data_IF_755327321205
#
_entry.id   IF_755327321205
#
_cell.length_a   1.000
_cell.length_b   1.000
_cell.length_c   1.000
_cell.angle_alpha   90.00
_cell.angle_beta   90.00
_cell.angle_gamma   90.00
#
_symmetry.space_group_name_H-M   'P 1'
#
loop_
_entity.id
_entity.type
_entity.pdbx_description
1 polymer ?
#
# COMPACT_ATOMS: atom_id res chain seq x y z
N UNK A 1 4.02 -17.91 17.16
CA UNK A 1 2.67 -17.53 18.36
C UNK A 1 1.91 -16.23 17.79
N UNK A 2 0.63 -16.37 17.03
CA UNK A 2 -0.07 -15.23 17.50
C UNK A 2 -0.44 -14.58 18.62
N UNK A 3 -0.11 -13.13 18.93
CA UNK A 3 -0.23 -12.64 20.00
C UNK A 3 -1.48 -12.43 20.34
N UNK A 4 -1.82 -13.01 21.21
CA UNK A 4 -3.21 -12.86 22.25
C UNK A 4 -3.60 -11.63 22.45
N UNK A 5 -2.68 -10.25 22.54
CA UNK A 5 -3.17 -8.93 22.71
C UNK A 5 -2.46 -8.19 21.94
N UNK A 6 -3.32 -7.10 21.71
CA UNK A 6 -2.62 -5.58 20.89
C UNK A 6 -2.18 -4.81 22.05
N UNK A 7 -0.94 -4.46 21.62
CA UNK A 7 0.14 -3.51 22.72
C UNK A 7 0.03 -1.89 21.69
N UNK A 8 -0.43 -1.06 22.42
CA UNK A 8 -0.38 0.14 21.78
C UNK A 8 0.20 1.43 22.38
N UNK A 9 0.92 2.59 22.09
CA UNK A 9 1.93 3.21 22.73
C UNK A 9 1.05 4.56 23.22
N UNK A 10 0.50 4.34 24.19
CA UNK A 10 -0.35 5.80 24.66
C UNK A 10 -0.01 7.18 23.82
N UNK A 11 0.80 7.36 23.49
CA UNK A 11 1.67 8.51 23.20
C UNK A 11 1.08 8.79 21.53
N UNK A 12 0.86 7.33 21.02
CA UNK A 12 0.31 7.58 19.59
C UNK A 12 -1.09 7.65 20.01
N UNK A 13 -1.84 7.46 20.91
CA UNK A 13 -3.66 7.52 20.99
C UNK A 13 -3.98 8.64 21.31
N UNK A 14 -2.84 9.37 22.10
CA UNK A 14 -2.68 10.64 22.07
C UNK A 14 -2.47 11.98 21.30
N UNK A 15 -1.75 11.31 19.94
CA UNK A 15 -1.23 12.39 19.33
C UNK A 15 -2.22 13.09 17.70
N UNK A 16 -1.78 14.30 17.84
CA UNK A 16 -3.10 14.66 16.70
C UNK A 16 -3.14 14.29 15.22
N UNK A 17 -1.70 13.87 15.03
CA UNK A 17 -1.84 12.57 13.53
C UNK A 17 -2.64 11.53 13.93
N UNK A 18 -3.27 10.90 14.86
CA UNK A 18 -3.96 9.63 15.09
C UNK A 18 -5.56 10.27 15.35
N UNK A 19 -5.69 11.43 15.97
CA UNK A 19 -6.82 11.51 16.07
C UNK A 19 -7.33 12.18 14.79
N UNK A 20 -6.72 12.62 14.30
CA UNK A 20 -6.92 13.08 12.52
C UNK A 20 -7.62 12.93 11.74
N UNK A 21 -6.97 10.51 11.93
CA UNK A 21 -7.50 9.54 11.07
C UNK A 21 -8.38 9.16 11.04
N UNK A 22 -9.66 8.68 9.93
CA UNK A 22 -10.91 8.72 10.29
C UNK A 22 -11.21 7.49 10.86
N UNK A 23 -12.41 6.42 10.74
CA UNK A 23 -12.54 4.89 11.21
C UNK A 23 -11.60 4.50 10.46
N UNK A 24 -11.85 4.01 9.28
CA UNK A 24 -11.08 3.06 8.90
C UNK A 24 -9.65 3.16 8.32
N UNK A 25 -9.25 4.45 8.52
CA UNK A 25 -7.77 4.93 8.69
C UNK A 25 -6.99 3.96 10.40
N UNK A 26 -7.79 4.17 10.62
CA UNK A 26 -7.49 3.53 12.57
C UNK A 26 -7.81 2.29 12.36
N UNK A 27 -9.02 1.97 11.93
CA UNK A 27 -9.05 0.07 11.70
C UNK A 27 -8.08 -0.32 11.04
N UNK A 28 -7.33 0.33 9.57
CA UNK A 28 -6.12 -0.75 8.92
C UNK A 28 -4.86 -0.31 9.76
N UNK A 29 -4.56 0.77 10.30
CA UNK A 29 -3.78 0.92 11.08
C UNK A 29 -3.70 -0.10 12.47
N UNK A 30 -4.70 -0.25 12.81
CA UNK A 30 -4.66 -1.52 13.92
C UNK A 30 -4.42 -2.68 13.61
N UNK A 31 -5.42 -2.94 12.22
CA UNK A 31 -4.72 -3.73 11.77
C UNK A 31 -3.37 -4.23 11.09
N UNK A 32 -2.29 -3.16 10.89
CA UNK A 32 -1.01 -3.38 10.73
C UNK A 32 -0.10 -3.40 12.21
N UNK A 33 -0.54 -2.78 13.09
CA UNK A 33 -0.72 -3.13 14.44
C UNK A 33 -0.70 -4.81 15.15
N UNK A 34 -1.86 -5.19 14.27
CA UNK A 34 -2.17 -6.64 14.39
C UNK A 34 -1.22 -7.93 14.10
N UNK A 35 -0.39 -7.33 12.81
CA UNK A 35 -0.04 -8.01 11.93
C UNK A 35 2.00 -8.09 12.75
N UNK A 36 1.85 -6.83 13.02
CA UNK A 36 2.96 -6.71 13.65
C UNK A 36 3.66 -8.29 14.99
N UNK A 37 5.44 -8.22 14.69
CA UNK A 37 5.74 -9.57 15.67
C UNK A 37 6.49 -8.51 16.31
N UNK A 38 6.58 -9.10 18.00
CA UNK A 38 7.59 -8.45 18.96
C UNK A 38 8.68 -9.50 19.71
N UNK A 39 9.79 -9.05 19.43
CA UNK A 39 10.96 -10.01 20.34
C UNK A 39 11.19 -9.00 21.01
N UNK A 40 11.78 -9.38 22.46
CA UNK A 40 12.30 -8.70 23.37
C UNK A 40 13.73 -9.24 23.81
N UNK A 41 15.04 -8.39 23.40
CA UNK A 41 15.83 -8.13 23.52
C UNK A 41 16.18 -8.20 25.00
N UNK A 42 17.17 -9.09 25.54
CA UNK A 42 17.95 -8.83 26.77
C UNK A 42 18.97 -7.87 26.61
N UNK A 43 18.55 -6.97 27.14
CA UNK A 43 19.59 -5.62 27.26
C UNK A 43 20.75 -5.49 28.25
N UNK A 44 21.90 -5.03 28.06
CA UNK A 44 22.61 -5.68 29.40
C UNK A 44 22.14 -5.26 30.77
N UNK A 45 22.67 -5.92 31.58
CA UNK A 45 22.42 -5.87 33.05
C UNK A 45 22.13 -4.72 33.57
N UNK A 46 20.80 -4.20 34.02
CA UNK A 46 21.09 -3.25 34.51
C UNK A 46 19.92 -2.12 33.44
N UNK A 47 19.55 -2.45 32.41
CA UNK A 47 18.37 -1.62 31.24
C UNK A 47 17.36 -2.67 31.06
N UNK A 48 16.66 -1.90 30.68
CA UNK A 48 14.86 -2.35 30.83
C UNK A 48 15.34 -2.83 29.43
N UNK A 49 14.32 -4.56 29.34
CA UNK A 49 13.81 -5.09 28.04
C UNK A 49 13.70 -4.43 27.08
N UNK A 50 14.36 -4.05 25.67
CA UNK A 50 13.87 -3.78 24.39
C UNK A 50 12.85 -4.19 23.62
N UNK A 51 11.50 -3.82 23.39
CA UNK A 51 10.95 -4.77 22.33
C UNK A 51 11.07 -4.35 21.24
N UNK A 52 11.85 -5.02 20.09
CA UNK A 52 11.58 -4.72 18.65
C UNK A 52 10.95 -5.32 17.87
N UNK A 53 10.08 -4.55 16.75
CA UNK A 53 9.58 -5.50 16.12
C UNK A 53 10.25 -6.21 14.89
N UNK A 54 10.27 -7.68 15.39
CA UNK A 54 10.95 -8.48 14.21
C UNK A 54 10.96 -8.49 12.54
N UNK A 55 9.83 -7.94 12.34
CA UNK A 55 8.90 -8.53 10.84
C UNK A 55 9.15 -6.60 10.33
N UNK A 56 9.77 -5.73 10.99
CA UNK A 56 9.75 -4.68 10.57
C UNK A 56 10.16 -4.26 8.72
N UNK A 57 8.87 -3.94 8.14
CA UNK A 57 9.71 -3.75 6.97
C UNK A 57 9.10 -5.46 5.72
N UNK A 58 8.67 -5.98 6.68
CA UNK A 58 7.83 -7.54 6.07
C UNK A 58 6.70 -7.98 6.38
N UNK A 59 5.63 -7.00 6.70
CA UNK A 59 4.51 -6.73 7.01
C UNK A 59 3.47 -6.64 5.76
N UNK A 60 2.95 -7.79 5.60
CA UNK A 60 1.74 -7.90 4.78
C UNK A 60 0.45 -8.07 5.10
N UNK A 61 0.02 -6.56 4.40
CA UNK A 61 -1.36 -6.74 3.88
C UNK A 61 -2.07 -6.39 2.73
N UNK A 62 -2.19 -7.70 2.33
CA UNK A 62 -2.73 -7.59 0.71
C UNK A 62 -4.37 -6.99 1.03
N UNK A 63 -5.06 -6.56 -0.47
CA UNK A 63 -5.98 -5.93 -1.02
C UNK A 63 -7.05 -6.73 -0.37
N UNK A 64 -6.68 -8.39 -0.67
CA UNK A 64 -8.33 -9.26 -0.87
C UNK A 64 -8.09 -9.75 1.05
N UNK A 65 -7.41 -9.56 1.77
CA UNK A 65 -7.05 -9.07 3.13
C UNK A 65 -8.46 -8.11 3.79
N UNK A 66 -8.31 -6.54 3.16
CA UNK A 66 -8.80 -6.09 3.85
C UNK A 66 -10.52 -5.48 2.99
N UNK A 67 -10.33 -6.47 1.87
CA UNK A 67 -11.94 -6.71 1.05
C UNK A 67 -12.58 -7.75 2.07
N UNK A 68 -11.93 -8.88 2.83
CA UNK A 68 -12.59 -9.90 3.46
C UNK A 68 -12.84 -9.54 4.75
N UNK A 69 -12.37 -8.31 5.15
CA UNK A 69 -12.54 -7.51 6.18
C UNK A 69 -13.86 -6.01 5.92
N UNK A 70 -14.71 -6.08 5.07
CA UNK A 70 -15.31 -5.85 4.29
C UNK A 70 -14.57 -3.88 4.29
N UNK A 71 -13.40 -3.88 4.00
CA UNK A 71 -12.85 -2.72 3.55
C UNK A 71 -13.01 -2.51 1.91
N UNK A 72 -13.34 -2.07 1.31
CA UNK A 72 -13.55 -1.89 -0.38
C UNK A 72 -12.07 -1.47 -0.61
N UNK A 73 -11.03 -1.99 -1.53
CA UNK A 73 -10.00 -1.83 -2.54
C UNK A 73 -9.82 0.05 -2.59
N UNK A 74 -10.21 0.50 -2.84
CA UNK A 74 -10.44 1.75 -3.11
C UNK A 74 -10.13 2.87 -2.06
N UNK A 75 -10.70 2.72 -0.86
CA UNK A 75 -10.78 2.96 0.48
C UNK A 75 -9.57 2.28 1.44
N UNK A 76 -9.41 0.91 1.21
CA UNK A 76 -8.07 1.06 1.32
C UNK A 76 -7.13 1.17 0.86
N UNK A 77 -6.74 1.85 -0.17
CA UNK A 77 -5.42 2.53 -0.93
C UNK A 77 -5.75 3.53 -0.40
N UNK A 78 -6.94 4.53 -0.32
CA UNK A 78 -6.94 5.72 0.68
C UNK A 78 -6.22 5.62 1.93
N UNK A 79 -6.77 4.82 2.76
CA UNK A 79 -6.19 4.71 4.24
C UNK A 79 -4.73 4.46 4.27
N UNK A 80 -4.07 3.52 3.06
CA UNK A 80 -2.64 3.36 3.08
C UNK A 80 -2.34 4.42 2.98
N UNK A 81 -2.65 5.58 1.86
CA UNK A 81 -2.07 6.65 1.45
C UNK A 81 -1.71 7.54 2.89
N UNK A 82 -3.31 7.91 3.21
CA UNK A 82 -3.37 8.81 4.70
C UNK A 82 -1.79 8.36 5.42
N UNK A 83 -1.87 7.15 6.00
CA UNK A 83 -0.84 6.69 6.73
C UNK A 83 0.10 6.86 6.44
N UNK A 84 0.71 6.61 5.20
CA UNK A 84 2.22 6.91 4.89
C UNK A 84 2.21 8.14 4.90
N UNK A 85 1.68 9.20 4.59
CA UNK A 85 1.89 10.99 4.74
C UNK A 85 1.49 11.37 6.05
N UNK A 86 1.10 10.45 7.04
CA UNK A 86 1.04 10.79 8.41
C UNK A 86 2.15 10.73 8.94
N UNK A 87 3.20 9.38 8.50
CA UNK A 87 3.79 8.87 8.97
C UNK A 87 3.76 7.64 10.10
N UNK A 88 2.58 6.99 9.99
CA UNK A 88 2.47 5.12 10.64
C UNK A 88 2.82 4.41 10.46
N UNK A 89 2.96 4.88 8.55
CA UNK A 89 4.07 3.20 8.09
C UNK A 89 5.01 3.71 6.89
N UNK A 90 5.36 2.83 6.42
CA UNK A 90 6.16 2.99 5.52
C UNK A 90 6.02 2.32 4.84
N UNK A 91 6.23 1.70 3.04
CA UNK A 91 5.93 1.09 2.46
C UNK A 91 7.72 0.45 1.92
N UNK A 92 7.62 -0.68 2.34
CA UNK A 92 9.33 -0.96 1.91
C UNK A 92 9.78 -2.01 0.75
N UNK A 93 8.30 -2.69 0.45
CA UNK A 93 8.11 -3.08 -1.32
C UNK A 93 7.15 -2.78 -1.75
N UNK A 94 7.01 -2.32 -2.82
CA UNK A 94 6.48 -2.00 -3.92
C UNK A 94 5.80 -3.36 -4.81
N UNK A 95 4.90 -4.58 -4.22
CA UNK A 95 5.05 -5.56 -5.65
C UNK A 95 3.97 -5.02 -6.80
N UNK A 96 5.10 -5.89 -7.41
CA UNK A 96 4.06 -5.65 -8.62
C UNK A 96 2.59 -6.45 -8.84
N UNK A 97 1.52 -5.52 -9.34
CA UNK A 97 0.31 -5.95 -9.23
C UNK A 97 -0.18 -6.79 -10.25
N UNK A 98 -0.51 -8.09 -10.20
CA UNK A 98 -0.81 -8.79 -11.22
C UNK A 98 0.36 -9.85 -11.10
N UNK A 99 1.70 -9.99 -10.60
CA UNK A 99 2.13 -10.61 -10.26
C UNK A 99 2.20 -12.24 -8.94
N UNK A 100 1.36 -13.01 -8.88
CA UNK A 100 1.55 -14.62 -8.29
C UNK A 100 2.95 -14.66 -7.33
N UNK A 101 2.38 -14.12 -5.93
CA UNK A 101 3.56 -14.35 -5.24
C UNK A 101 4.31 -12.77 -4.35
N UNK A 102 4.41 -12.06 -5.73
CA UNK A 102 5.22 -10.18 -5.00
C UNK A 102 3.75 -9.79 -4.48
N UNK A 103 3.99 -9.35 -3.23
CA UNK A 103 3.17 -8.13 -2.51
C UNK A 103 3.82 -7.44 -1.86
N UNK A 104 2.84 -6.18 -1.74
CA UNK A 104 3.65 -5.50 -1.07
C UNK A 104 3.74 -5.63 0.65
N UNK A 105 5.04 -4.74 0.89
CA UNK A 105 5.80 -5.39 2.12
C UNK A 105 5.51 -3.64 2.72
N UNK A 106 5.35 -3.61 4.19
CA UNK A 106 5.04 -2.33 4.94
C UNK A 106 6.09 -2.67 6.31
N UNK A 107 6.49 -1.18 6.88
CA UNK A 107 7.25 -0.90 8.13
C UNK A 107 6.25 -0.30 8.63
N UNK A 108 6.09 -0.40 10.16
CA UNK A 108 5.75 0.76 11.09
C UNK A 108 6.71 1.57 11.10
N UNK A 109 6.00 3.39 11.18
CA UNK A 109 7.25 3.70 11.51
C UNK A 109 7.21 4.88 12.72
N UNK A 110 7.67 5.34 13.14
CA UNK A 110 8.20 6.47 14.40
C UNK A 110 7.79 7.75 13.45
N UNK A 111 7.70 7.80 12.58
CA UNK A 111 7.83 9.82 12.20
C UNK A 111 6.50 10.83 12.60
N UNK A 112 5.50 10.17 12.73
CA UNK A 112 4.46 10.33 13.35
C UNK A 112 4.15 11.36 14.69
N UNK A 113 5.57 11.13 15.40
CA UNK A 113 5.91 11.47 16.56
C UNK A 113 6.34 12.80 16.41
N UNK A 114 6.87 13.56 14.97
CA UNK A 114 7.16 14.97 14.81
C UNK A 114 6.16 15.11 13.26
N UNK A 115 5.06 14.49 13.72
CA UNK A 115 3.62 15.20 13.34
C UNK A 115 3.31 16.82 13.58
N UNK A 116 3.25 17.62 12.36
CA UNK A 116 3.06 19.34 12.78
C UNK A 116 4.47 19.69 13.64
N UNK A 117 5.44 19.15 13.09
CA UNK A 117 6.67 20.17 13.28
C UNK A 117 7.31 20.05 12.39
N UNK A 118 8.40 21.18 11.89
CA UNK A 118 9.09 21.03 11.25
C UNK A 118 10.64 20.41 11.08
N UNK A 119 10.69 19.30 11.81
CA UNK A 119 10.96 17.95 11.46
C UNK A 119 9.98 16.93 10.98
N UNK A 120 9.24 16.99 10.11
CA UNK A 120 8.58 16.24 10.16
C UNK A 120 8.57 16.17 8.51
N UNK A 121 9.09 14.55 8.53
CA UNK A 121 9.35 14.38 6.92
C UNK A 121 8.29 13.56 6.70
N UNK A 122 7.51 14.44 5.48
CA UNK A 122 6.12 13.62 4.87
C UNK A 122 6.70 12.68 3.68
N UNK A 123 6.40 11.22 3.34
CA UNK A 123 6.02 10.21 2.47
C UNK A 123 5.01 10.31 1.84
N UNK A 124 5.19 9.95 0.71
CA UNK A 124 4.13 9.78 -0.47
C UNK A 124 4.13 8.17 -0.93
N UNK A 125 3.58 7.36 -1.24
CA UNK A 125 3.55 6.40 -1.85
C UNK A 125 4.15 6.51 -3.49
N UNK A 126 5.57 6.17 -3.93
CA UNK A 126 5.43 6.25 -5.18
C UNK A 126 5.05 5.60 -6.51
N UNK A 127 4.41 6.74 -7.08
CA UNK A 127 3.52 6.75 -8.32
C UNK A 127 4.47 5.29 -9.32
N UNK A 128 3.48 4.83 -9.67
CA UNK A 128 4.53 3.20 -10.49
C UNK A 128 4.16 4.33 -12.19
N UNK A 129 5.89 3.85 -12.01
CA UNK A 129 5.99 4.56 -13.64
C UNK A 129 6.38 3.59 -14.56
N UNK A 130 6.32 2.48 -14.40
CA UNK A 130 6.55 1.42 -15.33
C UNK A 130 5.54 1.17 -16.47
N UNK A 131 6.10 1.30 -17.50
CA UNK A 131 5.85 1.67 -19.20
C UNK A 131 5.16 -0.19 -19.54
N UNK A 132 4.51 0.06 -20.32
CA UNK A 132 3.99 -1.22 -21.04
C UNK A 132 3.06 -2.55 -20.28
N UNK A 133 2.68 -2.08 -19.73
CA UNK A 133 1.51 -2.96 -18.97
C UNK A 133 -0.12 -1.88 -18.57
N UNK A 134 -1.23 -3.08 -18.29
CA UNK A 134 -2.20 -2.55 -17.78
C UNK A 134 -3.21 -1.85 -19.06
N UNK A 135 -3.80 -1.18 -18.24
CA UNK A 135 -4.96 -0.48 -19.58
C UNK A 135 -4.14 0.47 -20.98
N UNK A 136 -3.35 1.11 -20.81
CA UNK A 136 -2.48 1.68 -21.37
C UNK A 136 -1.93 0.75 -22.33
N UNK A 137 -1.30 -0.08 -22.30
CA UNK A 137 -1.54 -1.29 -23.28
C UNK A 137 -2.23 -1.40 -23.96
N UNK A 138 -3.12 -2.09 -23.61
CA UNK A 138 -4.50 -2.38 -23.95
C UNK A 138 -5.34 -1.22 -24.88
N UNK A 139 -5.29 -0.67 -24.59
CA UNK A 139 -5.79 1.23 -25.70
C UNK A 139 -4.86 1.07 -26.95
N UNK A 140 -3.55 1.16 -26.53
CA UNK A 140 -2.82 0.72 -27.47
C UNK A 140 -2.70 -0.03 -28.69
N UNK A 141 -2.96 -0.91 -28.40
CA UNK A 141 -2.62 -2.35 -29.11
C UNK A 141 -4.74 -2.17 -29.83
N UNK A 142 -5.29 -1.87 -29.06
CA UNK A 142 -7.55 -2.03 -29.53
C UNK A 142 -6.58 -0.63 -30.56
N UNK A 143 -6.12 0.32 -30.70
CA UNK A 143 -5.75 1.65 -31.66
C UNK A 143 -5.12 0.81 -32.96
N UNK A 144 -3.96 0.08 -32.72
CA UNK A 144 -3.52 -0.30 -33.54
C UNK A 144 -4.08 -1.41 -34.43
N UNK A 145 -4.99 -1.68 -33.77
CA UNK A 145 -5.70 -2.96 -34.20
C UNK A 145 -6.98 -2.67 -35.15
N UNK A 146 -7.80 -1.20 -34.60
CA UNK A 146 -8.73 -0.99 -35.75
C UNK A 146 -8.21 0.14 -37.07
N UNK A 147 -6.60 0.75 -36.71
CA UNK A 147 -6.15 0.98 -38.01
C UNK A 147 -6.26 0.15 -39.13
N UNK A 148 -5.90 -1.05 -39.04
CA UNK A 148 -6.03 -2.18 -40.21
C UNK A 148 -7.21 -2.63 -40.70
N UNK A 149 -8.63 -2.16 -40.65
CA UNK A 149 -9.35 -2.23 -40.97
C UNK A 149 -9.95 -1.21 -41.89
N UNK A 150 -9.22 -0.71 -42.51
CA UNK A 150 -9.85 0.32 -43.08
C UNK A 150 -9.44 0.83 -45.18
N UNK A 151 -8.43 -0.44 -44.92
CA UNK A 151 -8.14 -0.36 -46.81
C UNK A 151 -8.34 -1.25 -47.12
N UNK A 152 -9.46 -1.33 -47.95
CA UNK A 152 -9.83 -2.51 -49.30
C UNK A 152 -11.43 -1.83 -49.63
N UNK A 153 -11.76 -0.63 -50.60
CA UNK A 153 -12.49 -0.82 -51.57
C UNK A 153 -12.46 -1.48 -52.23
N UNK A 154 -13.12 -2.40 -52.18
CA UNK A 154 -13.63 -3.65 -53.70
C UNK A 154 -13.94 -2.62 -55.05
N UNK A 155 -12.89 -2.46 -55.89
CA UNK A 155 -12.86 -1.90 -57.02
C UNK A 155 -13.95 -3.12 -57.92
N UNK A 156 -15.20 -2.99 -57.93
CA UNK A 156 -16.10 -3.43 -58.85
C UNK A 156 -16.16 -2.85 -60.32
N UNK A 157 -15.05 -3.55 -61.25
CA UNK A 157 -14.89 -3.91 -62.42
C UNK A 157 -16.14 -3.88 -63.19
N UNK A 158 -17.06 -3.00 -63.44
CA UNK A 158 -18.37 -3.50 -64.13
C UNK A 158 -17.31 -3.81 -65.97
N UNK A 159 -17.66 -4.36 -66.48
CA UNK A 159 -17.23 -5.30 -67.99
C UNK A 159 -18.83 -5.42 -68.47
N UNK A 160 -19.69 -4.45 -68.81
CA UNK A 160 -20.53 -4.41 -69.81
C UNK A 160 -20.26 -4.38 -71.38
N UNK A 161 -21.10 -5.38 -72.14
CA UNK A 161 -20.46 -5.95 -73.17
C UNK A 161 -21.28 -4.75 -74.53
#
# INVERSE_FOLDING_TARGET
>A
MAQETISIERALLKSEAFRTLNGTEKTVLLDFLMKRTFQKINTKPGRKAEWIITNNGKIEYCYSEAEKKGIPRATFMRAIDTLVSNGFIDIAHSGNGGVKGDKSLYSISDRWRKWGTDDFIEASRQKDGRLGRGFAVFWRNKKSNSGNKKDNPSVINSDNP
#
